data_IF_100383651249
#
_entry.id   IF_100383651249
#
_cell.length_a   1.000
_cell.length_b   1.000
_cell.length_c   1.000
_cell.angle_alpha   90.00
_cell.angle_beta   90.00
_cell.angle_gamma   90.00
#
_symmetry.space_group_name_H-M   'P 1'
#
loop_
_entity.id
_entity.type
_entity.pdbx_description
1 polymer ?
#
# COMPACT_ATOMS: atom_id res chain seq x y z
N UNK A 1 5.54 7.49 7.89
CA UNK A 1 5.51 6.31 6.43
C UNK A 1 6.74 6.15 6.10
N UNK A 2 6.99 7.11 5.54
CA UNK A 2 8.92 7.09 5.36
C UNK A 2 9.65 6.62 5.95
N UNK A 3 9.86 7.05 7.10
CA UNK A 3 11.07 6.62 8.06
C UNK A 3 10.41 5.05 8.35
N UNK A 4 9.24 4.08 8.28
CA UNK A 4 9.27 2.77 8.43
C UNK A 4 9.57 1.89 6.49
N UNK A 5 9.48 2.85 5.79
CA UNK A 5 9.43 2.06 4.15
C UNK A 5 10.83 1.25 4.28
N UNK A 6 11.88 0.83 5.04
CA UNK A 6 13.19 0.28 5.09
C UNK A 6 12.84 -1.09 5.16
N UNK A 7 11.69 -0.74 6.65
CA UNK A 7 11.07 -2.04 7.26
C UNK A 7 10.51 -3.38 7.06
N UNK A 8 9.77 -2.59 6.76
CA UNK A 8 8.52 -2.81 5.70
C UNK A 8 9.23 -3.47 4.36
N UNK A 9 10.42 -3.08 3.61
CA UNK A 9 10.80 -3.45 2.91
C UNK A 9 12.09 -4.75 3.50
N UNK A 10 12.70 -4.95 4.41
CA UNK A 10 13.25 -5.72 4.82
C UNK A 10 12.55 -7.56 5.22
N UNK A 11 11.42 -6.67 5.91
CA UNK A 11 10.49 -7.89 6.39
C UNK A 11 9.76 -8.94 5.00
N UNK A 12 9.41 -8.07 4.07
CA UNK A 12 8.59 -8.52 3.23
C UNK A 12 9.96 -9.08 1.85
N UNK A 13 10.70 -8.61 1.94
CA UNK A 13 11.81 -9.04 0.58
C UNK A 13 12.27 -10.39 0.37
N UNK A 14 12.52 -11.27 1.98
CA UNK A 14 12.86 -12.31 1.72
C UNK A 14 11.49 -13.27 1.35
N UNK A 15 10.38 -12.74 1.73
CA UNK A 15 9.25 -13.32 1.34
C UNK A 15 9.07 -13.44 -0.41
N UNK A 16 9.38 -12.84 -1.14
CA UNK A 16 9.28 -12.58 -2.10
C UNK A 16 8.74 -14.19 -3.51
N UNK A 17 9.31 -15.18 -2.51
CA UNK A 17 8.98 -16.28 -3.39
C UNK A 17 7.29 -16.54 -3.00
N UNK A 18 7.04 -16.20 -2.00
CA UNK A 18 5.28 -16.21 -1.43
C UNK A 18 4.64 -15.73 -2.45
N UNK A 19 4.90 -14.71 -2.78
CA UNK A 19 4.37 -14.15 -4.06
C UNK A 19 4.04 -14.83 -5.22
N UNK A 20 5.22 -15.15 -5.71
CA UNK A 20 5.48 -16.05 -6.83
C UNK A 20 4.18 -17.27 -6.72
N UNK A 21 4.58 -17.62 -5.83
CA UNK A 21 3.59 -19.05 -5.35
C UNK A 21 1.95 -18.63 -5.53
N UNK A 22 1.73 -17.41 -4.87
CA UNK A 22 0.87 -16.87 -4.73
C UNK A 22 0.02 -16.75 -6.48
N UNK A 23 0.75 -15.84 -7.18
CA UNK A 23 0.58 -16.25 -8.66
C UNK A 23 -0.04 -17.34 -9.20
N UNK A 24 0.54 -17.60 -8.60
CA UNK A 24 0.71 -19.45 -9.90
C UNK A 24 -0.84 -20.62 -9.09
N UNK A 25 -0.86 -19.48 -8.26
CA UNK A 25 -2.35 -20.51 -7.91
C UNK A 25 -3.78 -19.90 -7.54
N UNK A 26 -3.58 -18.74 -7.92
CA UNK A 26 -4.47 -17.53 -8.04
C UNK A 26 -5.40 -17.34 -6.67
N UNK A 27 -4.72 -17.25 -5.83
CA UNK A 27 -5.15 -17.32 -4.52
C UNK A 27 -4.96 -15.70 -3.78
N UNK A 28 -6.06 -15.17 -2.93
CA UNK A 28 -6.43 -14.07 -2.08
C UNK A 28 -5.21 -13.64 -1.26
N UNK A 29 -3.89 -12.50 -1.65
CA UNK A 29 -3.06 -12.71 -1.05
C UNK A 29 -3.06 -11.75 0.05
N UNK A 30 -4.38 -10.61 0.22
CA UNK A 30 -3.94 -9.42 0.62
C UNK A 30 -4.67 -9.67 2.68
N UNK A 31 -5.43 -10.79 2.62
CA UNK A 31 -4.96 -11.13 4.21
C UNK A 31 -3.85 -11.54 4.68
N UNK A 32 -3.20 -12.31 3.94
CA UNK A 32 -1.65 -12.73 4.62
C UNK A 32 -0.61 -11.05 4.24
N UNK A 33 -0.94 -10.79 3.49
CA UNK A 33 0.59 -9.09 3.75
C UNK A 33 -0.34 -8.49 5.05
N UNK A 34 -1.73 -8.31 5.10
CA UNK A 34 -2.22 -7.65 6.72
C UNK A 34 -1.70 -8.57 7.86
N UNK A 35 -1.84 -9.86 8.09
CA UNK A 35 -1.04 -10.45 9.25
C UNK A 35 0.33 -10.25 9.30
N UNK A 36 0.97 -9.97 8.14
CA UNK A 36 2.46 -10.07 7.94
C UNK A 36 2.94 -8.58 8.28
N UNK A 37 1.94 -7.44 7.90
CA UNK A 37 1.92 -6.37 8.33
C UNK A 37 1.89 -6.01 9.58
N UNK A 38 0.51 -6.67 10.11
CA UNK A 38 0.71 -6.56 11.88
C UNK A 38 1.42 -7.04 12.56
N UNK A 39 2.49 -8.74 12.49
CA UNK A 39 3.27 -8.46 12.88
C UNK A 39 4.51 -8.09 13.09
N UNK A 40 4.47 -7.02 11.85
CA UNK A 40 5.64 -6.15 11.57
C UNK A 40 5.40 -5.02 12.63
N UNK A 41 4.27 -4.91 12.21
CA UNK A 41 4.14 -3.35 13.63
C UNK A 41 4.37 -3.58 14.72
N UNK A 42 3.84 -4.91 15.54
CA UNK A 42 3.84 -5.36 16.72
C UNK A 42 5.63 -4.69 17.51
N UNK A 43 6.62 -5.76 15.98
CA UNK A 43 7.83 -5.34 16.24
C UNK A 43 8.48 -4.13 16.37
N UNK A 44 7.95 -3.19 15.49
CA UNK A 44 8.28 -1.95 15.14
C UNK A 44 7.67 -1.14 16.80
N UNK A 45 6.85 -1.88 17.01
CA UNK A 45 6.13 -1.18 18.31
C UNK A 45 7.48 -1.26 19.83
N UNK A 46 7.70 -2.75 19.64
CA UNK A 46 8.61 -3.63 20.83
C UNK A 46 9.75 -2.59 20.68
N UNK A 47 10.19 -2.40 19.56
CA UNK A 47 11.67 -1.36 18.97
C UNK A 47 11.37 -0.36 19.44
N UNK A 48 10.68 0.26 19.48
CA UNK A 48 10.51 1.91 19.57
C UNK A 48 10.43 2.35 18.39
N UNK A 49 10.63 2.09 17.41
CA UNK A 49 10.86 2.14 15.69
C UNK A 49 9.30 3.12 15.59
N UNK A 50 8.36 2.79 15.96
CA UNK A 50 6.82 3.26 15.84
C UNK A 50 6.20 3.70 17.16
N UNK A 51 5.68 4.47 17.36
CA UNK A 51 4.42 5.03 18.51
C UNK A 51 3.77 3.87 19.05
N UNK A 52 2.71 3.64 17.85
CA UNK A 52 1.70 2.84 18.26
C UNK A 52 1.11 2.52 16.98
N UNK A 53 -0.05 1.57 17.13
CA UNK A 53 -1.05 1.18 16.15
C UNK A 53 -1.94 0.84 16.13
N UNK A 54 -3.19 0.86 15.02
CA UNK A 54 -4.66 0.58 15.32
C UNK A 54 -4.42 -0.52 14.11
N UNK A 55 -5.20 -1.85 14.17
CA UNK A 55 -5.39 -2.32 13.01
C UNK A 55 -6.83 -2.59 12.70
N UNK A 56 -8.00 -2.56 11.54
CA UNK A 56 -9.52 -2.36 11.05
C UNK A 56 -9.99 -1.43 11.66
N UNK A 57 -9.14 -0.63 11.95
CA UNK A 57 -10.01 0.75 12.51
C UNK A 57 -10.80 1.35 11.81
N UNK A 58 -11.51 2.17 12.58
CA UNK A 58 -12.70 3.64 11.64
C UNK A 58 -12.04 4.94 11.89
N UNK A 59 -12.08 5.84 11.50
CA UNK A 59 -11.37 6.83 11.39
C UNK A 59 -11.96 8.06 10.36
N UNK A 60 -12.13 9.32 11.43
CA UNK A 60 -13.19 10.36 10.63
C UNK A 60 -13.09 10.66 9.13
N UNK A 61 -13.57 10.56 8.49
CA UNK A 61 -13.96 11.42 7.35
C UNK A 61 -14.97 12.35 7.04
N UNK A 62 -14.78 13.34 5.94
CA UNK A 62 -15.65 13.91 5.79
C UNK A 62 -17.12 13.77 5.18
N UNK A 63 -17.35 12.24 5.29
CA UNK A 63 -18.86 11.53 5.44
C UNK A 63 -18.62 10.68 6.32
N UNK A 64 -18.53 11.22 7.56
CA UNK A 64 -18.67 9.87 8.45
C UNK A 64 -17.60 9.42 8.81
N UNK A 65 -17.68 7.64 9.26
CA UNK A 65 -16.01 6.94 9.30
C UNK A 65 -16.12 6.21 8.15
N UNK A 66 -14.91 5.96 7.87
CA UNK A 66 -14.33 5.47 7.11
C UNK A 66 -13.09 3.70 7.43
N UNK A 67 -13.36 2.83 7.42
CA UNK A 67 -12.52 1.75 7.95
C UNK A 67 -11.57 1.72 7.30
N UNK A 68 -10.09 1.87 7.90
CA UNK A 68 -9.15 1.84 7.08
C UNK A 68 -7.84 0.19 7.61
N UNK A 69 -6.75 0.08 6.82
CA UNK A 69 -6.37 -1.53 7.07
C UNK A 69 -5.31 -1.37 8.55
N UNK A 70 -4.93 0.14 8.49
CA UNK A 70 -3.72 0.55 9.95
C UNK A 70 -3.86 2.18 9.88
N UNK A 71 -3.73 2.39 11.34
CA UNK A 71 -3.35 3.53 11.48
C UNK A 71 -2.18 3.63 12.33
N UNK A 72 -1.43 4.03 12.19
CA UNK A 72 0.22 3.80 12.98
C UNK A 72 0.57 5.47 13.04
N UNK A 73 0.69 5.58 14.42
CA UNK A 73 1.89 6.50 15.02
C UNK A 73 2.94 6.62 14.56
N UNK A 74 3.55 7.37 14.43
CA UNK A 74 5.57 7.60 14.25
C UNK A 74 5.58 9.49 15.01
N UNK A 75 6.58 9.26 15.45
CA UNK A 75 6.85 10.45 15.94
C UNK A 75 6.20 11.65 16.33
N UNK A 76 4.25 10.87 17.11
CA UNK A 76 3.66 11.47 17.54
C UNK A 76 2.51 11.80 16.50
N UNK A 77 3.01 11.70 14.83
CA UNK A 77 1.83 12.17 13.67
C UNK A 77 1.22 10.79 13.15
N UNK A 78 -0.08 10.79 13.13
CA UNK A 78 -0.70 9.35 12.53
C UNK A 78 -0.43 9.05 11.08
N UNK A 79 -0.38 7.60 10.67
CA UNK A 79 -0.17 7.70 9.32
C UNK A 79 -1.53 6.43 9.21
N UNK A 80 -2.62 7.08 8.46
CA UNK A 80 -3.65 5.88 7.96
C UNK A 80 -3.12 5.29 6.81
N UNK A 81 -3.42 4.02 6.98
CA UNK A 81 -2.98 3.42 5.73
C UNK A 81 -3.62 2.55 5.34
N UNK A 82 -4.25 2.33 3.77
CA UNK A 82 -4.15 1.02 2.94
C UNK A 82 -3.35 0.03 2.46
N UNK A 83 -3.71 -1.20 2.57
CA UNK A 83 -2.83 -2.29 1.54
C UNK A 83 -3.62 -2.63 0.77
N UNK A 84 -2.78 -3.17 -0.42
CA UNK A 84 -3.79 -3.45 -2.29
C UNK A 84 -2.60 -4.50 -2.20
N UNK A 85 -3.11 -5.97 -3.04
CA UNK A 85 -2.62 -6.39 -3.70
C UNK A 85 -2.56 -6.30 -5.27
N UNK A 86 -1.64 -5.89 -5.91
CA UNK A 86 -1.77 -6.08 -7.33
C UNK A 86 -1.47 -6.83 -8.05
N UNK A 87 -1.97 -8.20 -8.12
CA UNK A 87 -1.30 -9.42 -8.97
C UNK A 87 -1.26 -9.21 -10.65
N UNK A 88 -0.12 -8.72 -11.42
CA UNK A 88 -0.55 -8.43 -13.14
C UNK A 88 -0.67 -9.46 -13.72
N UNK A 89 -0.08 -10.52 -13.01
CA UNK A 89 0.13 -11.79 -13.60
C UNK A 89 -0.51 -13.11 -13.00
N UNK A 90 -1.42 -13.70 -13.07
CA UNK A 90 -1.82 -14.97 -12.76
C UNK A 90 -1.76 -16.20 -13.81
N UNK A 91 -1.67 -16.98 -13.63
CA UNK A 91 -1.76 -18.07 -14.09
C UNK A 91 -2.44 -18.28 -15.64
N UNK A 92 -3.98 -17.83 -14.51
CA UNK A 92 -5.16 -17.90 -15.50
C UNK A 92 -5.77 -16.56 -16.29
N UNK A 93 -4.96 -15.45 -16.03
CA UNK A 93 -5.68 -14.24 -16.26
C UNK A 93 -4.29 -13.40 -16.15
N UNK A 94 -3.87 -12.45 -17.33
CA UNK A 94 -3.14 -11.10 -17.12
C UNK A 94 -3.77 -10.10 -16.59
N UNK A 95 -3.69 -9.30 -15.82
CA UNK A 95 -3.97 -8.00 -15.73
C UNK A 95 -3.33 -7.02 -15.66
N UNK A 96 -2.91 -6.20 -16.95
CA UNK A 96 -1.88 -5.33 -16.68
C UNK A 96 -1.72 -4.01 -15.87
N UNK A 97 -1.21 -3.62 -15.55
CA UNK A 97 -0.69 -2.41 -14.14
C UNK A 97 -2.06 -1.89 -14.67
N UNK A 98 -2.27 -1.38 -15.54
CA UNK A 98 -3.88 -0.29 -15.91
C UNK A 98 -5.29 -0.62 -15.75
N UNK A 99 -5.41 -2.17 -15.52
CA UNK A 99 -6.71 -2.39 -14.83
C UNK A 99 -6.33 -2.39 -13.26
N UNK A 100 -5.41 -2.48 -12.29
CA UNK A 100 -5.51 -1.05 -10.99
C UNK A 100 -6.33 0.31 -11.25
N UNK A 101 -5.88 0.56 -12.41
CA UNK A 101 -5.97 2.22 -12.17
C UNK A 101 -7.10 2.28 -13.57
N UNK A 102 -8.07 1.74 -13.98
CA UNK A 102 -9.32 1.75 -14.73
C UNK A 102 -10.27 1.93 -13.94
N UNK A 103 -10.73 2.66 -12.65
CA UNK A 103 -12.26 2.67 -11.84
C UNK A 103 -12.93 1.35 -11.79
N UNK A 104 -12.22 0.54 -11.48
CA UNK A 104 -13.39 -0.92 -11.22
C UNK A 104 -13.31 -0.69 -10.00
N UNK A 105 -14.58 -2.01 -9.02
CA UNK A 105 -14.21 -1.56 -7.66
C UNK A 105 -13.29 -2.22 -6.70
N UNK A 106 -12.50 -2.83 -7.53
CA UNK A 106 -11.21 -3.33 -6.68
C UNK A 106 -9.95 -2.53 -7.47
N UNK A 107 -10.37 -1.77 -8.18
CA UNK A 107 -8.90 -0.91 -7.98
C UNK A 107 -8.22 -0.20 -7.42
N UNK A 108 -7.25 0.42 -7.57
CA UNK A 108 -5.88 1.59 -6.30
C UNK A 108 -6.76 2.33 -6.70
N UNK A 109 -7.66 3.37 -7.82
CA UNK A 109 -8.32 4.81 -7.55
C UNK A 109 -9.31 4.47 -6.58
N UNK A 110 -9.72 3.25 -6.88
CA UNK A 110 -11.26 3.29 -5.67
C UNK A 110 -10.39 3.40 -4.18
N UNK A 111 -9.13 2.67 -3.59
CA UNK A 111 -9.01 3.21 -2.26
C UNK A 111 -7.93 4.50 -2.55
N UNK A 112 -7.54 5.24 -3.72
CA UNK A 112 -6.71 5.98 -3.27
C UNK A 112 -7.55 7.30 -2.81
N UNK A 113 -8.98 7.07 -3.65
CA UNK A 113 -10.53 7.91 -3.07
C UNK A 113 -10.83 7.88 -1.62
N UNK A 114 -10.72 6.74 -1.63
CA UNK A 114 -11.27 6.67 -0.29
C UNK A 114 -10.31 6.74 1.05
N UNK A 115 -8.75 6.90 0.71
CA UNK A 115 -7.90 7.86 1.62
C UNK A 115 -8.44 9.06 1.67
N UNK A 116 -7.92 9.68 0.45
CA UNK A 116 -8.55 11.00 0.41
C UNK A 116 -10.11 11.53 1.01
N UNK A 117 -10.95 10.32 1.12
CA UNK A 117 -11.91 11.47 1.85
C UNK A 117 -11.68 11.59 3.45
N UNK A 118 -10.48 10.64 4.24
CA UNK A 118 -10.11 10.81 5.15
C UNK A 118 -9.63 12.34 5.29
N UNK A 119 -10.18 13.06 6.76
CA UNK A 119 -10.07 13.91 7.11
C UNK A 119 -8.53 14.25 7.53
N UNK A 120 -7.50 14.86 6.78
CA UNK A 120 -6.30 15.32 6.86
C UNK A 120 -5.47 16.48 7.85
N UNK A 121 -6.90 17.05 8.72
CA UNK A 121 -6.10 18.16 9.13
C UNK A 121 -5.18 17.97 10.91
N UNK A 122 -4.17 16.64 10.71
CA UNK A 122 -3.02 15.86 11.00
C UNK A 122 -2.55 14.60 10.71
N UNK A 123 -3.34 14.28 9.57
CA UNK A 123 -3.27 12.26 9.43
C UNK A 123 -2.47 12.60 7.93
N UNK A 124 -1.60 11.91 7.74
CA UNK A 124 -0.62 11.50 6.91
C UNK A 124 -1.62 10.41 5.70
N UNK A 125 -1.92 10.29 4.79
CA UNK A 125 -2.65 8.92 4.25
C UNK A 125 -1.56 8.51 3.22
N UNK A 126 -1.85 6.91 3.63
CA UNK A 126 -0.61 6.16 2.49
C UNK A 126 -1.44 4.65 2.46
N UNK A 127 -0.85 4.51 0.96
CA UNK A 127 -0.78 3.21 0.84
C UNK A 127 0.18 1.99 -0.05
N UNK A 128 0.14 1.42 0.53
CA UNK A 128 1.25 0.10 0.39
C UNK A 128 0.54 -0.78 -0.51
N UNK A 129 1.27 -0.79 -2.19
CA UNK A 129 1.07 -1.96 -2.83
C UNK A 129 1.42 -2.20 -2.82
N UNK A 130 1.34 -3.71 -2.48
CA UNK A 130 2.07 -5.69 -3.68
C UNK A 130 1.85 -5.49 -5.10
N UNK A 131 2.99 -4.93 -5.48
CA UNK A 131 2.28 -4.68 -7.11
C UNK A 131 3.61 -6.29 -7.62
N UNK A 132 3.20 -7.19 -8.03
CA UNK A 132 3.55 -8.45 -8.42
C UNK A 132 3.40 -9.25 -10.02
N UNK A 133 3.90 -9.64 -10.60
CA UNK A 133 5.15 -8.79 -11.18
C UNK A 133 5.90 -7.03 -11.02
N UNK A 134 7.04 -7.03 -10.55
CA UNK A 134 7.01 -5.69 -10.41
C UNK A 134 6.90 -4.77 -11.81
N UNK A 135 5.89 -3.48 -12.06
CA UNK A 135 5.84 -2.99 -12.86
C UNK A 135 7.30 -1.92 -13.09
N UNK A 136 7.73 -2.04 -14.54
CA UNK A 136 8.87 -0.81 -15.00
C UNK A 136 8.72 0.46 -14.18
N UNK A 137 9.51 1.17 -13.86
CA UNK A 137 9.38 2.69 -13.91
C UNK A 137 8.37 3.57 -14.60
N UNK A 138 9.06 3.10 -15.88
CA UNK A 138 7.80 4.14 -17.58
C UNK A 138 6.56 3.40 -17.17
N UNK A 139 6.46 2.37 -16.96
CA UNK A 139 4.92 1.64 -16.58
C UNK A 139 4.24 2.12 -15.45
N UNK A 140 4.75 1.98 -14.53
CA UNK A 140 4.32 2.84 -13.09
C UNK A 140 3.92 4.50 -13.26
N UNK A 141 5.23 4.96 -13.75
CA UNK A 141 5.10 6.40 -14.06
C UNK A 141 4.09 6.75 -14.89
N UNK A 142 3.51 6.39 -16.14
CA UNK A 142 2.56 6.49 -16.85
C UNK A 142 1.17 6.02 -15.95
N UNK A 143 1.18 5.40 -14.96
CA UNK A 143 0.05 5.24 -14.31
C UNK A 143 0.14 6.13 -13.38
N UNK A 144 1.10 6.56 -12.66
CA UNK A 144 0.89 7.79 -11.92
C UNK A 144 0.30 9.41 -12.60
N UNK A 145 0.63 9.04 -14.02
CA UNK A 145 0.49 10.92 -14.59
C UNK A 145 -1.30 10.74 -15.20
N UNK A 146 -1.61 9.06 -15.41
CA UNK A 146 -2.90 9.15 -15.31
C UNK A 146 -3.97 9.53 -14.43
N UNK A 147 -3.32 9.38 -13.42
CA UNK A 147 -4.48 9.71 -12.33
C UNK A 147 -5.22 11.05 -12.47
N UNK A 148 -6.15 10.85 -12.14
CA UNK A 148 -7.44 12.33 -11.75
C UNK A 148 -6.62 13.58 -11.18
N UNK A 149 -7.28 14.70 -11.45
CA UNK A 149 -6.39 15.53 -10.87
C UNK A 149 -6.23 16.42 -9.35
N UNK A 150 -7.80 15.22 -8.75
CA UNK A 150 -7.75 15.27 -7.15
C UNK A 150 -7.24 14.53 -6.76
N UNK A 151 -6.40 13.47 -7.32
CA UNK A 151 -5.34 12.47 -6.98
C UNK A 151 -4.18 12.73 -7.21
N UNK A 152 -3.48 13.88 -8.06
CA UNK A 152 -2.33 14.19 -8.71
C UNK A 152 -1.77 14.06 -7.30
N UNK A 153 -1.99 14.83 -5.98
CA UNK A 153 -0.75 14.77 -4.94
C UNK A 153 -0.10 13.74 -4.60
N UNK A 154 -0.67 12.38 -4.65
CA UNK A 154 -0.08 11.38 -4.52
C UNK A 154 0.79 11.26 -4.94
N UNK A 155 2.32 10.77 -3.99
CA UNK A 155 4.27 10.32 -4.13
C UNK A 155 3.95 8.89 -3.72
N UNK A 156 5.23 8.48 -4.82
CA UNK A 156 5.43 7.54 -4.32
C UNK A 156 6.68 7.84 -3.73
N UNK A 157 6.89 7.23 -2.59
CA UNK A 157 7.79 6.74 -0.94
C UNK A 157 8.92 5.74 -1.35
N UNK A 158 8.69 4.66 -2.26
CA UNK A 158 9.55 3.91 -2.74
C UNK A 158 10.24 3.92 -3.91
N UNK A 159 11.73 3.90 -3.97
CA UNK A 159 12.20 3.91 -5.46
C UNK A 159 11.83 2.83 -6.23
N UNK A 160 11.22 2.70 -7.50
CA UNK A 160 10.29 2.01 -8.34
C UNK A 160 11.69 1.58 -9.06
N UNK A 161 12.28 2.07 -9.10
CA UNK A 161 13.66 2.48 -10.06
C UNK A 161 14.47 1.41 -9.87
N UNK A 162 15.19 1.11 -8.55
CA UNK A 162 16.17 -0.23 -8.22
C UNK A 162 15.18 -1.50 -8.22
N UNK A 163 15.57 -2.15 -9.12
CA UNK A 163 15.37 -3.62 -9.57
C UNK A 163 16.08 -4.41 -7.71
N UNK A 164 15.43 -5.43 -7.68
CA UNK A 164 15.29 -6.30 -6.69
C UNK A 164 15.18 -6.11 -4.89
N UNK A 165 15.42 -4.36 -5.27
CA UNK A 165 15.48 -3.61 -3.41
C UNK A 165 14.29 -3.62 -3.28
N UNK A 166 13.09 -3.64 -3.96
CA UNK A 166 11.44 -3.62 -3.02
C UNK A 166 10.26 -4.58 -3.88
N UNK A 167 9.81 -5.46 -2.53
CA UNK A 167 8.57 -5.89 -3.27
C UNK A 167 7.23 -5.27 -3.15
N UNK A 168 7.25 -3.99 -2.42
CA UNK A 168 5.96 -3.39 -2.81
C UNK A 168 6.77 -1.50 -3.50
N UNK A 169 5.45 -0.91 -3.43
CA UNK A 169 5.12 0.72 -3.95
C UNK A 169 4.74 1.26 -2.81
N UNK A 170 5.03 2.00 -1.96
CA UNK A 170 4.43 3.01 -0.66
C UNK A 170 4.38 4.14 -1.71
N UNK A 171 2.41 4.61 -1.43
CA UNK A 171 2.12 5.62 -2.02
C UNK A 171 1.56 6.56 -0.86
N UNK A 172 1.93 7.90 -0.93
CA UNK A 172 1.65 8.54 0.47
C UNK A 172 1.50 10.25 -0.34
N UNK A 173 0.13 10.57 0.96
CA UNK A 173 0.44 12.35 0.77
C UNK A 173 0.29 12.93 2.15
N UNK A 174 1.30 13.85 2.75
CA UNK A 174 0.68 15.01 3.71
C UNK A 174 0.78 16.28 3.19
#
# INVERSE_FOLDING_TARGET
MQSIVKEINEWFLPKREHFESFAQNDVLVEPWLKTEMLTLLELLKCGLVIDDFESDCMVAADKGKRKVDFRVVIEGEAHVCGIRAACTSMVRTQRPLSHYFSGHKESLLTDLHRLNEIRADKDHRCLVVFAYPRPSRQHWRAAMESLPVNLANWRCVTDVGRRNEHVFIGLCIG
#
